data_IF_084007580211
#
_entry.id   IF_084007580211
#
_cell.length_a   1.000
_cell.length_b   1.000
_cell.length_c   1.000
_cell.angle_alpha   90.00
_cell.angle_beta   90.00
_cell.angle_gamma   90.00
#
_symmetry.space_group_name_H-M   'P 1'
#
loop_
_entity.id
_entity.type
_entity.pdbx_description
1 polymer ?
#
# COMPACT_ATOMS: atom_id res chain seq x y z
N UNK A 1 -6.10 -8.00 -15.74
CA UNK A 1 -6.46 -6.54 -14.71
C UNK A 1 -7.39 -7.18 -13.83
N UNK A 2 -7.06 -6.97 -12.60
CA UNK A 2 -7.49 -6.58 -10.95
C UNK A 2 -9.04 -6.27 -11.41
N UNK A 3 -9.99 -6.69 -11.04
CA UNK A 3 -11.16 -6.30 -11.04
C UNK A 3 -12.24 -6.53 -9.36
N UNK A 4 -11.53 -7.80 -8.69
CA UNK A 4 -11.94 -7.60 -7.18
C UNK A 4 -11.01 -8.15 -6.31
N UNK A 5 -10.43 -8.01 -5.40
CA UNK A 5 -10.49 -8.82 -4.44
C UNK A 5 -11.59 -9.86 -3.59
N UNK A 6 -11.49 -10.88 -3.15
CA UNK A 6 -12.38 -11.52 -2.11
C UNK A 6 -11.48 -12.13 -0.35
N UNK A 7 -11.86 -11.47 0.30
CA UNK A 7 -11.25 -12.17 1.06
C UNK A 7 -12.13 -12.74 1.75
N UNK A 8 -11.61 -14.31 2.06
CA UNK A 8 -12.34 -15.32 2.60
C UNK A 8 -12.06 -15.55 4.10
N UNK A 9 -12.87 -15.14 5.34
CA UNK A 9 -12.89 -15.30 6.57
C UNK A 9 -12.91 -16.36 7.36
N UNK A 10 -11.68 -16.37 8.33
CA UNK A 10 -11.05 -17.57 9.33
C UNK A 10 -11.33 -17.45 10.73
N UNK A 11 -9.79 -17.00 11.30
CA UNK A 11 -10.49 -16.87 12.96
C UNK A 11 -9.91 -15.83 13.59
N UNK A 12 -10.51 -15.33 14.48
CA UNK A 12 -9.85 -14.48 15.64
C UNK A 12 -8.83 -14.67 16.23
N UNK A 13 -8.10 -14.07 17.15
CA UNK A 13 -7.11 -14.05 18.40
C UNK A 13 -7.28 -15.26 18.80
N UNK A 14 -8.94 -15.28 19.49
CA UNK A 14 -9.16 -16.14 20.69
C UNK A 14 -9.82 -18.12 19.85
N UNK A 15 -9.20 -17.92 18.47
CA UNK A 15 -9.63 -19.29 17.58
C UNK A 15 -10.61 -19.62 17.21
N UNK A 16 -11.92 -18.42 17.74
CA UNK A 16 -12.99 -18.15 17.16
C UNK A 16 -13.32 -17.85 15.74
N UNK A 17 -14.21 -18.57 14.70
CA UNK A 17 -14.62 -17.75 13.63
C UNK A 17 -14.68 -17.06 13.81
N UNK A 18 -14.71 -15.99 12.45
CA UNK A 18 -14.97 -14.68 12.12
C UNK A 18 -16.34 -14.63 11.56
N UNK A 19 -17.26 -14.21 12.09
CA UNK A 19 -18.51 -13.65 11.24
C UNK A 19 -18.89 -13.35 10.16
N UNK A 20 -17.53 -12.39 9.43
CA UNK A 20 -18.03 -12.69 8.38
C UNK A 20 -17.04 -13.56 7.39
N UNK A 21 -17.71 -14.49 6.51
CA UNK A 21 -17.38 -15.33 5.86
C UNK A 21 -16.71 -15.01 4.85
N UNK A 22 -17.06 -13.92 3.91
CA UNK A 22 -16.25 -13.06 2.74
C UNK A 22 -16.97 -11.94 2.50
N UNK A 23 -15.69 -11.60 2.04
CA UNK A 23 -15.76 -9.69 1.90
C UNK A 23 -15.53 -10.02 0.37
N UNK A 24 -16.27 -8.99 -0.64
CA UNK A 24 -15.48 -8.33 -1.43
C UNK A 24 -15.50 -7.31 -2.04
N UNK A 25 -14.26 -6.71 -2.79
CA UNK A 25 -13.90 -5.00 -2.73
C UNK A 25 -13.58 -5.12 -4.49
N UNK A 26 -14.56 -4.49 -5.42
CA UNK A 26 -13.98 -4.70 -6.54
C UNK A 26 -13.17 -3.20 -6.75
N UNK A 27 -12.57 -3.39 -7.87
CA UNK A 27 -11.57 -2.27 -8.63
C UNK A 27 -12.50 -0.89 -8.70
N UNK A 28 -11.71 0.09 -8.15
CA UNK A 28 -12.36 1.47 -8.32
C UNK A 28 -12.97 1.59 -6.64
N UNK A 29 -13.63 0.64 -6.28
CA UNK A 29 -14.25 1.28 -4.59
C UNK A 29 -13.32 1.77 -3.73
N UNK A 30 -13.76 1.87 -2.71
CA UNK A 30 -13.00 2.72 -1.57
C UNK A 30 -13.54 1.87 -0.18
N UNK A 31 -13.25 1.18 0.65
CA UNK A 31 -13.33 0.59 2.08
C UNK A 31 -12.76 1.22 2.63
N UNK A 32 -13.12 1.68 4.13
CA UNK A 32 -12.58 1.87 5.89
C UNK A 32 -13.26 1.00 6.42
N UNK A 33 -11.92 0.70 6.98
CA UNK A 33 -11.60 -0.69 7.92
C UNK A 33 -11.74 -0.16 9.39
N UNK A 34 -12.81 0.35 10.09
CA UNK A 34 -12.91 0.67 11.21
C UNK A 34 -13.27 -0.48 12.57
N UNK A 35 -12.49 -0.11 13.91
CA UNK A 35 -12.98 -0.84 14.69
C UNK A 35 -11.67 -0.76 16.18
N UNK A 36 -11.52 -1.03 17.41
CA UNK A 36 -10.98 -0.79 18.35
C UNK A 36 -9.63 -1.13 18.29
N UNK A 37 -8.93 -0.99 18.69
CA UNK A 37 -7.04 -1.22 19.18
C UNK A 37 -6.85 -3.28 19.39
N UNK A 38 -6.89 -3.69 18.67
CA UNK A 38 -6.60 -4.98 18.55
C UNK A 38 -7.75 -6.18 17.99
N UNK A 39 -8.86 -5.12 17.35
CA UNK A 39 -9.41 -6.36 16.86
C UNK A 39 -8.92 -6.83 15.05
N UNK A 40 -7.85 -6.63 15.32
CA UNK A 40 -7.13 -6.88 13.91
C UNK A 40 -7.04 -6.62 12.59
N UNK A 41 -7.14 -5.48 12.78
CA UNK A 41 -7.19 -4.30 11.50
C UNK A 41 -5.99 -4.62 10.54
N UNK A 42 -4.35 -4.67 11.26
CA UNK A 42 -3.65 -4.20 10.84
C UNK A 42 -3.26 -5.50 10.57
N UNK A 43 -3.61 -6.59 11.04
CA UNK A 43 -3.41 -8.08 10.50
C UNK A 43 -3.80 -8.37 9.28
N UNK A 44 -5.51 -7.86 9.15
CA UNK A 44 -6.18 -7.85 8.28
C UNK A 44 -5.23 -7.44 6.81
N UNK A 45 -4.70 -6.00 6.73
CA UNK A 45 -4.18 -5.40 6.30
C UNK A 45 -3.14 -6.54 5.60
N UNK A 46 -1.90 -6.96 6.34
CA UNK A 46 -0.91 -7.83 6.59
C UNK A 46 -1.06 -9.05 5.76
N UNK A 47 -2.52 -9.70 5.88
CA UNK A 47 -2.88 -11.01 5.16
C UNK A 47 -3.42 -10.71 3.60
N UNK A 48 -4.02 -9.17 3.40
CA UNK A 48 -4.22 -8.65 1.94
C UNK A 48 -2.79 -8.61 1.66
N UNK A 49 -2.10 -7.72 1.96
CA UNK A 49 -0.50 -7.65 1.68
C UNK A 49 -0.20 -8.92 1.17
N UNK A 50 0.11 -9.89 1.61
CA UNK A 50 0.90 -11.21 1.34
C UNK A 50 0.52 -11.68 0.64
N UNK A 51 -1.20 -11.78 0.65
CA UNK A 51 -2.11 -12.75 -0.93
C UNK A 51 -2.48 -13.84 0.02
N UNK A 52 -2.54 -14.08 1.48
CA UNK A 52 -2.72 -15.28 2.45
C UNK A 52 -3.94 -16.04 2.16
N UNK A 53 -3.33 -17.63 1.64
CA UNK A 53 -3.98 -18.32 0.91
C UNK A 53 -4.46 -19.69 2.68
N UNK A 54 -4.50 -19.42 3.53
CA UNK A 54 -4.95 -20.26 4.84
C UNK A 54 -3.60 -20.47 5.70
N UNK A 55 -2.50 -19.95 5.16
CA UNK A 55 -1.27 -20.58 6.10
C UNK A 55 -0.61 -19.85 7.76
N UNK A 56 -1.38 -18.64 7.45
CA UNK A 56 -1.48 -18.17 8.31
C UNK A 56 -2.11 -18.39 9.64
N UNK A 57 -1.75 -17.53 10.68
CA UNK A 57 -2.55 -18.28 12.16
C UNK A 57 -4.24 -17.58 12.00
N UNK A 58 -4.42 -16.63 11.14
CA UNK A 58 -5.48 -16.08 10.80
C UNK A 58 -6.37 -17.18 10.19
N UNK A 59 -5.73 -17.96 9.34
CA UNK A 59 -6.83 -19.10 8.37
C UNK A 59 -7.70 -18.10 7.42
N UNK A 60 -7.18 -17.55 6.81
CA UNK A 60 -7.86 -16.17 6.07
C UNK A 60 -7.56 -16.54 4.77
N UNK A 61 -8.35 -16.50 3.77
CA UNK A 61 -7.56 -16.74 2.26
C UNK A 61 -7.99 -15.41 1.32
N UNK A 62 -7.28 -14.90 0.71
CA UNK A 62 -6.89 -13.59 -0.21
C UNK A 62 -7.17 -14.51 -1.61
N UNK A 63 -8.39 -14.12 -2.16
CA UNK A 63 -8.51 -14.24 -3.77
C UNK A 63 -8.36 -12.56 -4.92
N UNK A 64 -7.85 -13.23 -5.61
CA UNK A 64 -7.73 -12.61 -6.75
C UNK A 64 -8.41 -12.88 -8.10
N UNK A 65 -9.77 -11.83 -8.20
CA UNK A 65 -10.18 -12.60 -9.64
C UNK A 65 -11.35 -13.81 -9.10
N UNK A 66 -11.60 -14.12 -8.12
CA UNK A 66 -11.89 -15.75 -7.59
C UNK A 66 -10.98 -16.77 -7.51
N UNK A 67 -9.87 -16.45 -8.18
CA UNK A 67 -8.85 -17.15 -7.51
C UNK A 67 -7.55 -16.74 -6.40
N UNK A 68 -7.09 -18.05 -6.16
CA UNK A 68 -5.94 -17.75 -5.22
C UNK A 68 -4.90 -17.39 -5.65
N UNK A 69 -3.67 -16.90 -5.50
CA UNK A 69 -2.82 -16.43 -6.41
C UNK A 69 -2.01 -17.02 -6.85
N UNK A 70 -1.73 -18.38 -6.45
CA UNK A 70 -1.22 -19.44 -6.88
C UNK A 70 -1.28 -19.66 -7.87
N UNK A 71 -2.35 -19.72 -8.43
CA UNK A 71 -3.12 -20.15 -9.76
C UNK A 71 -3.04 -19.05 -10.60
N UNK A 72 -2.51 -18.12 -10.57
CA UNK A 72 -2.46 -16.82 -11.77
C UNK A 72 -0.99 -17.31 -12.15
N UNK A 73 -1.55 -17.14 -13.49
CA UNK A 73 0.25 -16.96 -14.38
C UNK A 73 1.07 -15.79 -14.09
N UNK A 74 2.74 -16.46 -13.86
CA UNK A 74 3.04 -15.63 -13.33
C UNK A 74 3.91 -14.85 -14.12
N UNK A 75 3.37 -13.78 -15.23
CA UNK A 75 4.58 -12.99 -15.16
C UNK A 75 4.86 -12.15 -14.49
N UNK A 76 5.50 -11.09 -14.85
CA UNK A 76 6.50 -9.95 -13.88
C UNK A 76 5.29 -9.20 -13.10
N UNK A 77 3.98 -9.19 -13.92
CA UNK A 77 2.82 -8.27 -13.53
C UNK A 77 2.61 -8.06 -11.46
N UNK A 78 2.45 -9.19 -11.08
CA UNK A 78 2.36 -9.49 -9.84
C UNK A 78 3.02 -8.79 -8.83
N UNK A 79 4.44 -8.62 -8.73
CA UNK A 79 5.50 -7.61 -8.15
C UNK A 79 4.64 -6.62 -7.56
N UNK A 80 3.51 -5.66 -8.15
CA UNK A 80 3.59 -4.46 -7.82
C UNK A 80 2.05 -4.36 -7.42
N UNK A 81 1.38 -5.70 -6.92
CA UNK A 81 -0.24 -5.53 -6.78
C UNK A 81 -0.97 -4.56 -5.98
N UNK A 82 -0.08 -4.49 -4.71
CA UNK A 82 -0.16 -3.72 -3.61
C UNK A 82 0.65 -2.78 -3.42
N UNK A 83 -0.16 -1.68 -3.25
CA UNK A 83 1.01 -0.63 -2.18
C UNK A 83 0.50 0.06 -0.88
N UNK A 84 1.55 0.03 -0.59
CA UNK A 84 1.34 0.57 1.68
C UNK A 84 1.39 1.57 1.38
N UNK A 85 0.38 2.29 2.74
CA UNK A 85 1.86 3.89 2.85
C UNK A 85 0.79 2.90 4.20
N UNK A 86 2.23 2.78 5.28
CA UNK A 86 1.83 2.43 6.76
C UNK A 86 2.05 3.91 8.00
N UNK A 87 1.42 3.12 8.95
CA UNK A 87 1.54 4.42 9.94
C UNK A 87 2.77 5.26 10.28
N UNK A 88 3.62 4.18 10.75
CA UNK A 88 4.95 4.76 11.23
C UNK A 88 6.43 4.26 9.82
N UNK A 89 6.04 5.84 8.87
CA UNK A 89 6.89 5.56 8.28
C UNK A 89 8.10 6.30 8.31
N UNK A 90 9.29 5.23 8.72
CA UNK A 90 10.71 5.45 8.86
C UNK A 90 11.37 5.07 7.82
N UNK A 91 12.20 6.01 7.28
CA UNK A 91 13.23 6.13 6.13
C UNK A 91 14.69 6.00 6.51
N UNK A 92 15.11 4.78 6.51
CA UNK A 92 16.23 4.18 6.76
C UNK A 92 17.52 4.29 5.93
N UNK A 93 17.17 4.99 4.40
CA UNK A 93 18.14 4.87 3.31
C UNK A 93 18.26 6.76 3.67
N UNK A 94 19.79 6.62 3.62
CA UNK A 94 20.34 8.05 3.58
C UNK A 94 20.24 8.11 2.16
N UNK A 95 19.13 8.68 1.38
CA UNK A 95 19.23 9.66 0.51
C UNK A 95 18.49 10.12 0.26
N UNK A 96 18.69 11.33 -1.04
CA UNK A 96 17.44 12.71 -0.67
C UNK A 96 16.60 12.15 -1.69
N UNK A 97 15.64 13.31 -1.67
CA UNK A 97 14.12 12.89 -1.86
C UNK A 97 14.38 12.66 -3.59
N UNK A 98 15.03 13.80 -4.77
CA UNK A 98 14.86 13.19 -5.87
C UNK A 98 15.27 11.75 -6.42
N UNK A 99 16.73 11.55 -5.82
CA UNK A 99 17.06 10.29 -6.25
C UNK A 99 16.29 8.90 -5.95
N UNK A 100 15.66 9.46 -4.64
CA UNK A 100 14.81 8.35 -4.01
C UNK A 100 13.43 8.35 -5.21
N UNK A 101 13.01 9.34 -5.42
CA UNK A 101 11.93 9.55 -6.54
C UNK A 101 12.07 9.17 -7.64
N UNK A 102 13.39 9.14 -8.77
CA UNK A 102 13.78 8.88 -9.90
C UNK A 102 14.17 7.70 -9.96
N UNK A 103 14.23 6.77 -8.71
CA UNK A 103 14.04 5.59 -9.03
C UNK A 103 13.01 5.18 -8.62
N UNK A 104 11.97 5.46 -7.90
CA UNK A 104 10.51 4.84 -8.36
C UNK A 104 10.23 5.17 -9.58
N UNK A 105 10.53 6.43 -10.36
CA UNK A 105 9.85 6.84 -11.58
C UNK A 105 10.75 5.44 -12.59
N UNK A 106 11.96 5.32 -12.22
CA UNK A 106 12.43 4.11 -13.12
C UNK A 106 12.20 3.11 -13.58
N UNK A 107 12.30 2.13 -11.97
CA UNK A 107 11.93 1.15 -11.67
C UNK A 107 10.25 0.92 -12.59
N UNK A 108 9.29 2.03 -12.74
CA UNK A 108 7.97 1.52 -13.69
C UNK A 108 7.82 2.26 -14.65
N UNK A 109 9.51 2.98 -15.63
CA UNK A 109 9.73 2.72 -16.56
C UNK A 109 8.55 4.02 -17.14
N UNK A 110 8.60 4.65 -16.06
CA UNK A 110 8.15 6.20 -16.54
C UNK A 110 8.77 7.17 -17.86
N UNK A 111 7.96 7.24 -18.60
CA UNK A 111 8.75 7.98 -19.94
C UNK A 111 9.17 9.09 -19.62
N UNK A 112 8.92 10.40 -18.57
CA UNK A 112 9.19 11.52 -18.26
C UNK A 112 9.42 11.49 -16.48
N UNK A 113 10.33 10.76 -16.56
CA UNK A 113 10.87 10.90 -14.65
C UNK A 113 10.81 12.12 -14.37
N UNK A 114 11.45 13.34 -14.62
CA UNK A 114 11.79 14.63 -14.06
C UNK A 114 10.33 14.93 -14.06
N UNK A 115 9.89 15.12 -15.41
CA UNK A 115 8.33 15.56 -14.82
C UNK A 115 7.20 15.23 -13.57
N UNK A 116 7.62 13.66 -13.80
CA UNK A 116 6.61 13.25 -12.59
C UNK A 116 7.00 13.68 -11.15
N UNK A 117 8.21 13.45 -11.28
CA UNK A 117 8.92 13.69 -9.72
C UNK A 117 8.73 15.16 -9.31
N UNK A 118 8.69 16.00 -10.47
CA UNK A 118 8.43 17.37 -9.94
C UNK A 118 6.34 17.60 -9.92
N UNK A 119 5.81 16.67 -10.05
CA UNK A 119 4.62 16.92 -9.55
C UNK A 119 4.13 15.94 -8.62
N UNK A 120 5.13 14.93 -8.32
CA UNK A 120 5.28 14.55 -6.85
C UNK A 120 5.54 15.39 -5.64
N UNK A 121 6.83 15.94 -6.10
CA UNK A 121 6.56 16.89 -4.78
C UNK A 121 6.16 17.99 -4.48
N UNK A 122 5.43 18.43 -5.87
CA UNK A 122 3.82 19.39 -5.51
C UNK A 122 2.89 19.15 -4.58
N UNK A 123 2.42 17.93 -4.98
CA UNK A 123 1.89 17.30 -4.22
C UNK A 123 1.82 16.84 -2.80
N UNK A 124 3.20 16.59 -2.60
CA UNK A 124 3.69 16.31 -1.20
C UNK A 124 3.93 17.78 -0.58
N UNK A 125 3.88 18.82 -1.18
CA UNK A 125 3.88 20.26 -0.51
C UNK A 125 2.53 20.99 -0.18
N UNK A 126 1.48 19.88 -0.85
CA UNK A 126 0.24 20.59 -0.95
C UNK A 126 -0.50 19.93 -0.07
N UNK A 127 -0.23 18.21 0.38
CA UNK A 127 -0.45 17.49 1.79
C UNK A 127 0.53 17.87 2.77
N UNK A 128 1.59 18.33 3.03
CA UNK A 128 2.65 18.61 3.60
C UNK A 128 2.02 19.68 4.57
N UNK A 129 2.10 20.15 5.69
CA UNK A 129 1.87 21.40 6.46
C UNK A 129 3.48 22.24 6.31
N UNK A 130 4.76 21.91 5.98
CA UNK A 130 5.93 22.60 6.15
C UNK A 130 6.38 22.12 4.33
N UNK A 131 7.00 22.83 3.83
CA UNK A 131 7.40 22.42 2.71
C UNK A 131 8.98 21.81 2.79
N UNK A 132 8.88 21.01 1.89
CA UNK A 132 10.02 19.90 1.50
C UNK A 132 10.67 19.97 -0.06
N UNK A 133 11.89 19.39 0.31
CA UNK A 133 12.95 19.67 -1.20
C UNK A 133 13.65 18.78 -1.65
N UNK A 134 14.18 18.62 -3.14
CA UNK A 134 14.13 17.54 -3.45
C UNK A 134 15.99 17.50 -2.95
N UNK A 135 16.51 18.20 -2.54
CA UNK A 135 17.90 18.31 -1.99
C UNK A 135 18.00 17.51 -0.45
N UNK A 136 16.60 17.51 0.12
CA UNK A 136 15.98 17.43 1.98
C UNK A 136 16.80 15.78 1.50
N UNK A 137 17.27 15.19 2.79
CA UNK A 137 17.37 14.02 3.27
C UNK A 137 16.49 13.25 3.56
N UNK A 138 15.71 11.86 3.06
CA UNK A 138 14.40 11.39 3.77
C UNK A 138 14.77 10.80 5.02
N UNK A 139 15.85 10.85 5.82
CA UNK A 139 16.02 10.65 7.13
C UNK A 139 15.56 11.83 8.09
N UNK A 140 15.68 12.95 7.67
CA UNK A 140 14.99 14.14 7.83
C UNK A 140 13.70 14.94 8.16
N UNK A 141 13.22 14.02 7.26
CA UNK A 141 11.22 14.32 7.03
C UNK A 141 10.24 13.94 8.33
N UNK A 142 9.90 15.00 9.13
CA UNK A 142 9.11 15.08 9.89
C UNK A 142 8.13 13.49 9.66
N UNK A 143 7.23 12.88 10.33
CA UNK A 143 6.78 11.98 9.96
C UNK A 143 5.31 12.11 8.92
N UNK A 144 5.18 13.28 9.01
CA UNK A 144 3.57 13.65 8.16
C UNK A 144 4.30 14.62 6.87
N UNK A 145 5.90 15.45 6.64
CA UNK A 145 6.74 14.74 5.61
C UNK A 145 6.76 13.78 5.08
N UNK A 146 6.56 12.48 5.36
CA UNK A 146 7.22 11.35 5.28
C UNK A 146 5.84 10.96 4.67
N UNK A 147 4.83 11.05 4.98
CA UNK A 147 3.47 10.28 4.92
C UNK A 147 3.32 11.42 3.80
N UNK A 148 3.21 12.24 3.47
CA UNK A 148 2.72 13.35 2.67
C UNK A 148 3.33 12.57 1.11
N UNK A 149 4.80 12.84 1.17
CA UNK A 149 5.63 12.13 0.24
C UNK A 149 5.15 10.58 -0.60
N UNK A 150 4.78 9.43 0.76
CA UNK A 150 4.50 8.82 0.11
C UNK A 150 3.53 8.27 -0.33
N UNK A 151 2.54 9.31 -0.13
CA UNK A 151 1.12 9.46 -0.53
C UNK A 151 1.15 10.23 -2.19
N UNK A 152 1.74 10.89 -2.39
CA UNK A 152 2.21 11.63 -3.32
C UNK A 152 2.93 10.54 -4.43
N UNK A 153 3.96 9.94 -4.04
CA UNK A 153 4.46 8.89 -4.56
C UNK A 153 3.86 7.47 -5.26
N UNK A 154 2.88 7.27 -4.17
CA UNK A 154 1.86 5.80 -4.62
C UNK A 154 1.09 6.94 -5.44
N UNK A 155 0.49 7.89 -5.47
CA UNK A 155 -0.48 8.51 -6.24
C UNK A 155 -0.33 8.66 -8.10
N UNK A 156 0.85 9.30 -7.92
CA UNK A 156 1.61 9.96 -9.07
C UNK A 156 2.37 8.57 -9.95
N UNK A 157 2.89 7.63 -9.26
CA UNK A 157 4.04 6.97 -9.51
C UNK A 157 3.67 5.69 -9.99
N UNK A 158 3.28 4.78 -9.19
CA UNK A 158 2.79 3.81 -8.39
C UNK A 158 1.32 3.15 -9.40
N UNK A 159 1.69 1.93 -10.60
CA UNK A 159 0.82 1.33 -11.14
C UNK A 159 0.20 0.44 -10.40
N UNK A 160 -0.10 0.19 -8.91
CA UNK A 160 -0.60 -0.73 -8.13
C UNK A 160 -2.15 -0.47 -7.76
N UNK A 161 -2.73 -1.69 -8.28
CA UNK A 161 -4.49 -1.88 -8.39
C UNK A 161 -5.18 -1.51 -7.31
N UNK A 162 -4.10 -1.99 -6.17
CA UNK A 162 -4.74 -2.07 -4.62
C UNK A 162 -3.34 -0.95 -3.93
N UNK A 163 -4.50 -0.23 -3.26
CA UNK A 163 -3.71 0.85 -2.25
C UNK A 163 -4.14 0.15 -0.77
N UNK A 164 -3.47 0.28 -0.12
CA UNK A 164 -3.52 0.03 1.61
C UNK A 164 -3.07 1.35 2.11
N UNK A 165 -3.60 1.97 3.14
CA UNK A 165 -3.61 2.70 3.84
C UNK A 165 -3.98 2.68 5.46
N UNK A 166 -2.83 2.44 6.16
CA UNK A 166 -3.00 2.25 7.38
C UNK A 166 -2.89 3.67 8.62
N UNK A 167 -4.21 3.96 9.13
CA UNK A 167 -4.28 5.35 9.82
C UNK A 167 -3.52 6.48 8.63
N UNK A 168 -4.93 7.04 8.74
CA UNK A 168 -4.84 8.56 8.31
C UNK A 168 -5.15 9.37 8.87
N UNK A 169 -4.58 10.46 9.99
CA UNK A 169 -5.17 11.42 10.65
C UNK A 169 -5.43 12.65 10.02
#
# INVERSE_FOLDING_TARGET
MLKKITIIGGYDKDGKKEEIKSFDVKAGEVFALIGPTGSGKTQLISDIQQYIDGETLTGRSILINDLPIEKLDFNKSLRHLVAEVSQNMNFVIDMCIEDFLLMHAQVRNIKDPRQVIKKVLKVTNELAGEPVYFTDNLTKLSGGQSRALMVADVALISDAPIVLIDEIE
#
